data_IF_989371169861
#
_entry.id   IF_989371169861
#
_cell.length_a   1.000
_cell.length_b   1.000
_cell.length_c   1.000
_cell.angle_alpha   90.00
_cell.angle_beta   90.00
_cell.angle_gamma   90.00
#
_symmetry.space_group_name_H-M   'P 1'
#
loop_
_entity.id
_entity.type
_entity.pdbx_description
1 polymer ?
#
# COMPACT_ATOMS: atom_id res chain seq x y z
N UNK A 1 -9.09 20.74 17.58
CA UNK A 1 -10.00 19.55 17.31
C UNK A 1 -9.29 18.33 17.55
N UNK A 2 -9.73 17.34 17.99
CA UNK A 2 -9.01 15.96 18.04
C UNK A 2 -8.17 15.69 16.61
N UNK A 3 -7.25 15.25 16.24
CA UNK A 3 -6.61 14.89 14.60
C UNK A 3 -7.31 13.48 14.25
N UNK A 4 -7.30 13.42 13.26
CA UNK A 4 -7.74 11.53 13.25
C UNK A 4 -6.26 10.85 13.04
N UNK A 5 -6.64 9.92 13.27
CA UNK A 5 -5.42 8.74 13.94
C UNK A 5 -5.72 7.82 12.48
N UNK A 6 -4.89 8.16 11.49
CA UNK A 6 -5.00 7.35 10.47
C UNK A 6 -3.37 6.14 10.31
N UNK A 7 -3.89 4.91 10.04
CA UNK A 7 -2.69 4.10 10.03
C UNK A 7 -2.95 3.40 8.48
N UNK A 8 -1.40 3.73 7.97
CA UNK A 8 -0.82 3.60 6.88
C UNK A 8 -0.28 1.50 7.29
N UNK A 9 -0.44 0.90 6.36
CA UNK A 9 0.22 -0.21 5.93
C UNK A 9 1.12 -0.44 4.86
N UNK A 10 2.46 -1.00 5.01
CA UNK A 10 3.10 -0.82 3.60
C UNK A 10 3.88 -2.37 3.93
N UNK A 11 3.99 -3.53 3.17
CA UNK A 11 5.34 -4.43 3.23
C UNK A 11 6.34 -4.86 2.57
N UNK A 12 6.15 -3.71 0.77
CA UNK A 12 6.69 -4.24 0.02
C UNK A 12 7.18 -2.76 -0.96
N UNK A 13 8.00 -2.97 -1.66
CA UNK A 13 9.00 -1.96 -2.61
C UNK A 13 7.59 -1.32 -3.12
N UNK A 14 6.71 -2.31 -4.26
CA UNK A 14 5.51 -1.20 -4.81
C UNK A 14 4.56 -0.57 -4.03
N UNK A 15 4.40 -0.94 -2.62
CA UNK A 15 3.37 -0.21 -1.87
C UNK A 15 3.67 1.41 -1.18
N UNK A 16 5.55 1.40 -0.82
CA UNK A 16 5.78 2.23 -0.20
C UNK A 16 6.19 3.16 -1.68
N UNK A 17 6.24 3.04 -2.66
CA UNK A 17 6.76 4.15 -4.35
C UNK A 17 5.83 4.58 -4.29
N UNK A 18 4.45 3.96 -3.95
CA UNK A 18 2.78 4.45 -4.95
C UNK A 18 2.29 5.03 -3.66
N UNK A 19 2.98 4.80 -2.44
CA UNK A 19 1.89 5.77 -1.39
C UNK A 19 2.74 6.64 -0.93
N UNK A 20 4.12 7.15 -1.45
CA UNK A 20 4.90 8.14 -0.91
C UNK A 20 4.19 9.69 -0.86
N UNK A 21 3.65 9.82 -1.62
CA UNK A 21 3.53 11.03 -2.16
C UNK A 21 1.87 11.41 -1.00
N UNK A 22 1.43 10.48 -0.60
CA UNK A 22 -0.15 10.09 -0.31
C UNK A 22 0.67 10.41 1.66
N UNK A 23 1.63 9.38 1.80
CA UNK A 23 2.48 9.30 2.77
C UNK A 23 2.62 10.88 3.42
N UNK A 24 3.50 12.05 2.70
CA UNK A 24 4.03 12.78 2.94
C UNK A 24 2.56 13.76 3.10
N UNK A 25 1.85 13.48 2.06
CA UNK A 25 0.42 14.46 2.77
C UNK A 25 -0.44 14.30 3.87
N UNK A 26 -0.38 13.05 3.99
CA UNK A 26 -1.30 12.77 5.26
C UNK A 26 0.00 13.25 6.79
N UNK A 27 0.61 13.37 6.67
CA UNK A 27 2.36 14.02 7.94
C UNK A 27 2.51 15.33 7.79
N UNK A 28 1.88 15.95 6.52
CA UNK A 28 2.05 17.48 6.27
C UNK A 28 0.57 17.93 7.19
N UNK A 29 -0.61 16.74 7.01
CA UNK A 29 -1.87 17.52 7.92
C UNK A 29 -2.27 17.95 8.72
N UNK A 30 -2.10 18.75 9.15
CA UNK A 30 -2.50 19.44 10.71
C UNK A 30 -3.42 18.77 11.35
N UNK A 31 -4.44 18.01 10.45
CA UNK A 31 -5.68 17.71 11.17
C UNK A 31 -5.25 16.06 11.18
N UNK A 32 -4.42 15.16 10.53
CA UNK A 32 -3.40 14.08 10.96
C UNK A 32 -2.59 14.05 12.06
N UNK A 33 -2.76 12.47 12.64
CA UNK A 33 -1.56 11.92 13.13
C UNK A 33 -1.51 10.69 12.46
N UNK A 34 -0.60 10.52 11.42
CA UNK A 34 -0.28 9.43 10.57
C UNK A 34 0.62 8.69 11.17
N UNK A 35 0.05 7.31 11.53
CA UNK A 35 1.00 6.11 12.04
C UNK A 35 1.32 5.04 11.00
N UNK A 36 2.50 5.05 10.61
CA UNK A 36 3.19 4.09 9.53
C UNK A 36 3.77 2.73 9.92
N UNK A 37 3.10 1.77 9.59
CA UNK A 37 3.31 0.27 9.80
C UNK A 37 4.00 -0.57 8.72
N UNK A 38 5.28 -0.86 9.16
CA UNK A 38 5.56 -2.00 7.79
C UNK A 38 6.07 -3.52 8.68
N UNK A 39 5.22 -4.31 7.62
CA UNK A 39 4.60 -5.59 7.93
C UNK A 39 6.32 -6.38 8.15
N UNK A 40 7.23 -5.80 7.12
CA UNK A 40 8.45 -7.04 6.80
C UNK A 40 8.45 -8.34 6.70
N UNK A 41 7.45 -8.59 5.55
CA UNK A 41 6.88 -10.05 4.93
C UNK A 41 7.55 -10.00 4.03
N UNK A 42 9.21 -9.68 3.65
CA UNK A 42 10.56 -9.85 2.75
C UNK A 42 11.72 -9.20 3.71
N UNK A 43 12.61 -10.26 3.39
CA UNK A 43 13.96 -10.40 4.17
C UNK A 43 14.69 -9.17 3.69
N UNK A 44 14.69 -8.38 2.66
CA UNK A 44 15.28 -7.56 2.30
C UNK A 44 14.85 -6.11 2.72
N UNK A 45 15.39 -6.35 3.82
CA UNK A 45 15.17 -4.70 4.84
C UNK A 45 16.34 -3.59 4.29
N UNK A 46 17.23 -3.86 3.87
CA UNK A 46 18.12 -3.03 3.51
C UNK A 46 17.44 -2.47 2.01
N UNK A 47 17.33 -2.97 1.24
CA UNK A 47 16.34 -2.51 0.11
C UNK A 47 15.15 -2.12 0.41
N UNK A 48 14.26 -1.64 1.50
CA UNK A 48 13.43 -1.09 1.94
C UNK A 48 13.95 0.04 2.26
N UNK A 49 14.62 0.29 3.35
CA UNK A 49 15.70 1.73 3.42
C UNK A 49 15.64 2.46 2.41
N UNK A 50 16.06 1.92 1.72
CA UNK A 50 16.84 2.72 0.00
C UNK A 50 15.67 3.35 -0.54
N UNK A 51 13.96 2.97 -0.21
CA UNK A 51 13.22 4.08 -1.03
C UNK A 51 12.59 4.89 0.21
N UNK A 52 12.64 4.40 1.57
CA UNK A 52 12.18 5.37 2.20
C UNK A 52 13.28 7.00 2.32
N UNK A 53 14.89 6.42 2.32
CA UNK A 53 15.42 7.93 1.92
C UNK A 53 15.43 8.13 0.45
N UNK A 54 15.16 7.68 0.10
CA UNK A 54 14.73 7.99 -1.10
C UNK A 54 13.77 8.77 -1.96
N UNK A 55 12.64 8.50 -1.21
CA UNK A 55 10.94 9.48 -0.89
C UNK A 55 11.49 10.27 0.32
N UNK A 56 12.25 10.41 0.76
CA UNK A 56 12.00 11.44 1.88
C UNK A 56 11.19 10.90 3.01
N UNK A 57 10.71 9.75 3.15
CA UNK A 57 9.95 9.15 4.05
C UNK A 57 10.72 9.24 5.56
N UNK A 58 9.55 8.88 6.39
CA UNK A 58 10.38 8.77 8.00
C UNK A 58 10.17 7.34 8.10
N UNK A 59 11.37 7.01 8.84
CA UNK A 59 11.01 5.24 9.32
C UNK A 59 9.45 4.95 9.99
N UNK A 60 9.01 3.72 9.65
CA UNK A 60 7.82 3.42 10.27
C UNK A 60 8.01 3.38 11.48
N UNK A 61 6.39 3.74 12.35
CA UNK A 61 6.62 3.80 13.88
C UNK A 61 6.67 2.42 14.36
N UNK A 62 6.23 0.94 13.25
CA UNK A 62 6.20 -0.38 13.81
C UNK A 62 6.68 -1.37 12.80
N UNK A 63 7.28 -1.57 12.91
CA UNK A 63 8.25 -3.08 12.20
C UNK A 63 8.09 -4.07 12.70
N UNK A 64 6.78 -4.64 12.03
CA UNK A 64 6.01 -6.31 12.71
C UNK A 64 7.56 -7.34 12.17
N UNK A 65 8.21 -7.38 11.75
CA UNK A 65 9.50 -8.80 10.89
C UNK A 65 8.58 -10.12 11.24
N UNK A 66 7.05 -9.63 9.98
CA UNK A 66 6.65 -10.80 9.85
C UNK A 66 7.07 -11.98 8.79
N UNK A 67 8.46 -11.68 8.04
CA UNK A 67 8.58 -12.75 7.15
C UNK A 67 9.15 -14.25 8.00
N UNK A 68 8.81 -15.13 7.19
CA UNK A 68 8.60 -16.81 7.52
C UNK A 68 9.03 -17.00 6.72
N UNK A 69 9.60 -19.04 6.76
CA UNK A 69 9.65 -19.63 5.47
C UNK A 69 8.57 -20.23 4.54
N UNK A 70 7.47 -19.84 4.85
CA UNK A 70 6.05 -19.74 4.00
C UNK A 70 4.82 -18.84 4.02
N UNK A 71 4.95 -18.82 2.67
CA UNK A 71 3.64 -17.54 2.35
C UNK A 71 2.19 -17.34 3.75
N UNK A 72 1.45 -18.56 4.31
CA UNK A 72 0.62 -18.79 4.97
C UNK A 72 1.31 -18.73 6.20
N UNK A 73 2.79 -18.72 7.30
CA UNK A 73 2.90 -18.44 7.98
C UNK A 73 3.62 -16.67 8.15
N UNK A 74 4.20 -16.34 7.38
CA UNK A 74 3.91 -15.21 7.28
C UNK A 74 2.96 -14.30 7.40
N UNK A 75 1.65 -14.79 6.61
CA UNK A 75 0.19 -14.42 6.49
C UNK A 75 0.44 -14.08 8.37
N UNK A 76 0.34 -15.34 8.98
CA UNK A 76 -0.39 -15.63 10.33
C UNK A 76 0.31 -14.55 11.43
N UNK A 77 1.69 -14.49 10.65
CA UNK A 77 2.55 -13.49 11.93
C UNK A 77 2.13 -12.43 11.16
N UNK A 78 1.80 -11.90 10.40
CA UNK A 78 1.45 -10.34 9.69
C UNK A 78 0.19 -10.01 11.04
N UNK A 79 -1.21 -11.30 11.00
CA UNK A 79 -2.14 -10.76 11.70
C UNK A 79 -2.18 -10.84 13.36
N UNK A 80 -0.85 -11.79 13.75
CA UNK A 80 -0.98 -11.93 15.20
C UNK A 80 0.11 -10.94 15.35
N UNK A 81 0.83 -10.23 14.53
CA UNK A 81 1.72 -9.10 15.52
C UNK A 81 1.11 -7.48 15.08
N UNK A 82 0.43 -7.62 14.02
CA UNK A 82 -0.60 -6.36 14.55
C UNK A 82 -1.54 -6.08 15.07
N UNK A 83 -2.13 -7.10 15.66
CA UNK A 83 -3.04 -7.36 16.58
C UNK A 83 -2.82 -6.35 17.45
N UNK A 84 -1.52 -6.50 18.73
CA UNK A 84 -1.36 -5.40 19.67
C UNK A 84 -1.17 -4.47 19.26
N UNK A 85 -0.92 -3.90 17.96
CA UNK A 85 -0.14 -2.63 17.60
C UNK A 85 -1.88 -1.78 17.09
N UNK A 86 -2.61 -2.62 16.71
CA UNK A 86 -4.07 -1.90 16.16
C UNK A 86 -4.71 -1.65 18.25
N UNK A 87 -4.27 -2.41 18.90
CA UNK A 87 -5.10 -1.97 20.57
C UNK A 87 -4.14 -1.07 20.94
N UNK A 88 -2.84 -0.70 20.76
CA UNK A 88 -2.04 0.57 21.11
C UNK A 88 -2.07 1.63 20.44
N UNK A 89 -2.60 1.61 19.48
CA UNK A 89 -2.50 2.54 18.54
C UNK A 89 -4.35 3.24 18.59
N UNK A 90 -5.25 2.27 18.01
CA UNK A 90 -6.47 2.63 18.35
C UNK A 90 -6.87 3.71 17.12
N UNK A 91 -6.32 3.60 15.90
CA UNK A 91 -6.71 4.39 14.74
C UNK A 91 -7.98 4.65 13.95
N UNK A 92 -8.35 5.45 14.10
CA UNK A 92 -9.43 6.24 13.40
C UNK A 92 -10.35 5.68 11.85
N UNK A 93 -8.27 5.77 11.28
CA UNK A 93 -8.89 5.02 10.15
C UNK A 93 -7.68 4.06 9.53
N UNK A 94 -7.72 3.00 8.96
CA UNK A 94 -7.29 1.96 8.49
C UNK A 94 -6.69 2.13 6.63
N UNK A 95 -5.43 2.46 6.33
CA UNK A 95 -5.47 2.52 4.79
C UNK A 95 -4.56 1.25 4.32
N UNK A 96 -4.63 0.63 3.60
CA UNK A 96 -3.93 -0.73 2.91
C UNK A 96 -3.96 -0.13 1.12
N UNK A 97 -2.93 -0.83 0.70
CA UNK A 97 -2.81 -0.63 -0.85
C UNK A 97 -3.03 -1.99 -1.72
N UNK A 98 -3.21 -2.18 -2.66
CA UNK A 98 -3.13 -3.10 -3.34
C UNK A 98 -3.60 -4.74 -2.54
N UNK A 99 -2.83 -5.87 -2.59
CA UNK A 99 -3.08 -7.32 -2.94
C UNK A 99 -2.14 -8.05 -2.54
N UNK A 100 -0.77 -7.29 -1.76
CA UNK A 100 0.12 -8.07 -1.03
C UNK A 100 -0.32 -8.90 0.19
N UNK A 101 0.77 -9.41 0.90
CA UNK A 101 0.09 -10.47 1.79
C UNK A 101 -0.29 -9.54 3.11
N UNK A 102 0.54 -8.04 3.00
CA UNK A 102 0.14 -7.28 3.73
C UNK A 102 -1.01 -6.63 4.31
N UNK A 103 -1.33 -6.90 2.68
CA UNK A 103 -3.28 -6.48 2.76
C UNK A 103 -4.40 -6.69 3.94
N UNK A 104 -3.77 -8.07 4.06
CA UNK A 104 -4.54 -9.02 4.79
C UNK A 104 -4.63 -8.69 6.07
N UNK A 105 -3.51 -7.95 6.43
CA UNK A 105 -3.78 -6.88 7.97
C UNK A 105 -5.26 -6.28 8.18
N UNK A 106 -5.55 -6.19 6.77
CA UNK A 106 -6.75 -5.57 7.01
C UNK A 106 -8.61 -6.43 8.14
N UNK A 107 -7.89 -7.61 8.32
CA UNK A 107 -8.53 -8.83 8.95
C UNK A 107 -8.82 -8.69 9.76
N UNK A 108 -7.64 -8.16 10.89
CA UNK A 108 -7.53 -7.66 12.09
C UNK A 108 -8.19 -6.31 12.43
N UNK A 109 -7.91 -5.44 11.64
CA UNK A 109 -8.74 -4.21 11.68
C UNK A 109 -10.35 -3.98 11.65
N UNK A 110 -10.81 -5.11 10.66
CA UNK A 110 -12.19 -5.34 10.62
C UNK A 110 -12.60 -6.18 11.85
N UNK A 111 -12.09 -6.95 12.80
CA UNK A 111 -12.01 -7.80 13.47
C UNK A 111 -12.64 -6.56 15.03
N UNK A 112 -11.69 -5.37 14.79
CA UNK A 112 -11.42 -4.32 15.77
C UNK A 112 -12.18 -3.18 15.51
N UNK A 113 -13.17 -3.15 14.52
CA UNK A 113 -14.38 -2.11 13.83
C UNK A 113 -13.81 -1.16 12.85
N UNK A 114 -12.58 -1.09 12.64
CA UNK A 114 -11.97 0.29 12.50
C UNK A 114 -12.34 0.50 11.01
N UNK A 115 -12.62 1.37 10.33
CA UNK A 115 -12.70 1.97 9.04
C UNK A 115 -11.62 1.48 7.86
N UNK A 116 -12.02 0.43 7.43
CA UNK A 116 -10.81 0.12 6.18
C UNK A 116 -10.92 1.12 4.75
N UNK A 117 -9.56 1.27 4.43
CA UNK A 117 -9.90 2.31 2.81
C UNK A 117 -8.68 1.35 2.71
N UNK A 118 -9.25 0.52 0.89
CA UNK A 118 -8.40 0.45 0.25
C UNK A 118 -8.38 0.20 -1.27
N UNK A 119 -6.86 1.06 -1.13
CA UNK A 119 -6.62 1.94 -2.63
C UNK A 119 -6.16 0.34 -3.69
N UNK A 120 -6.16 0.74 -4.60
CA UNK A 120 -5.84 -0.30 -5.74
C UNK A 120 -7.25 -1.39 -5.54
N UNK A 121 -8.17 -0.87 -5.49
CA UNK A 121 -9.46 -2.12 -4.80
C UNK A 121 -9.72 -2.28 -6.49
N UNK A 122 -10.78 -3.65 -6.62
CA UNK A 122 -11.19 -3.93 -8.06
C UNK A 122 -10.37 -4.38 -8.79
N UNK A 123 -9.53 -4.69 -8.61
CA UNK A 123 -8.38 -5.46 -9.93
C UNK A 123 -8.98 -6.64 -9.88
N UNK A 124 -9.05 -7.20 -11.23
CA UNK A 124 -9.23 -8.71 -11.45
C UNK A 124 -8.03 -9.20 -12.84
N UNK A 125 -7.38 -10.00 -12.28
CA UNK A 125 -6.93 -11.26 -13.50
C UNK A 125 -7.68 -12.71 -14.01
N UNK A 126 -8.69 -13.09 -12.81
CA UNK A 126 -10.02 -13.82 -13.34
C UNK A 126 -8.89 -15.59 -13.20
N UNK A 127 -7.62 -14.96 -12.79
CA UNK A 127 -6.69 -16.17 -12.66
C UNK A 127 -6.51 -17.00 -11.24
N UNK A 128 -7.10 -18.01 -11.01
CA UNK A 128 -7.03 -18.54 -9.33
C UNK A 128 -5.09 -18.61 -8.85
N UNK A 129 -4.16 -19.32 -10.15
CA UNK A 129 -3.19 -19.20 -9.58
C UNK A 129 -2.73 -18.34 -9.16
N UNK A 130 -2.89 -17.32 -9.28
CA UNK A 130 -2.08 -16.02 -9.01
C UNK A 130 -2.49 -15.34 -7.24
N UNK A 131 -1.84 -15.90 -6.53
CA UNK A 131 -1.68 -16.16 -5.19
C UNK A 131 -2.59 -14.76 -4.58
N UNK A 132 -1.84 -13.36 -5.15
CA UNK A 132 -2.79 -12.30 -5.37
C UNK A 132 -4.49 -11.93 -5.48
N UNK A 133 -4.80 -12.51 -6.52
CA UNK A 133 -5.83 -12.58 -6.63
C UNK A 133 -7.07 -12.70 -5.36
N UNK A 134 -6.87 -13.89 -4.78
CA UNK A 134 -7.25 -14.75 -3.24
C UNK A 134 -7.35 -13.26 -2.75
N UNK A 135 -6.49 -11.89 -2.08
CA UNK A 135 -5.75 -11.30 -1.71
C UNK A 135 -6.70 -10.33 -1.61
N UNK A 136 -6.78 -9.84 -3.06
CA UNK A 136 -7.45 -8.62 -3.27
C UNK A 136 -8.93 -8.90 -3.36
N UNK A 137 -9.86 -10.10 -3.61
CA UNK A 137 -10.97 -10.05 -3.14
C UNK A 137 -11.25 -10.12 -1.55
N UNK A 138 -10.60 -10.50 -0.89
CA UNK A 138 -10.42 -10.81 0.98
C UNK A 138 -10.99 -8.88 0.74
N UNK A 139 -9.83 -8.63 0.29
CA UNK A 139 -9.43 -7.13 1.00
C UNK A 139 -10.78 -6.21 0.53
N UNK A 140 -11.22 -6.13 -0.71
CA UNK A 140 -11.97 -5.69 -1.14
C UNK A 140 -13.64 -5.61 -0.87
N UNK A 141 -14.07 -7.15 -0.25
CA UNK A 141 -14.88 -6.78 0.64
C UNK A 141 -15.21 -7.06 1.81
N UNK A 142 -13.96 -6.68 2.64
CA UNK A 142 -14.43 -6.65 4.18
C UNK A 142 -13.70 -5.10 3.95
N UNK A 143 -13.65 -4.11 2.91
CA UNK A 143 -13.05 -2.84 3.36
C UNK A 143 -14.31 -2.05 3.19
N UNK A 144 -14.39 -0.74 4.12
CA UNK A 144 -15.19 -0.13 4.16
C UNK A 144 -15.42 0.81 3.15
N UNK A 145 -14.59 1.43 2.39
CA UNK A 145 -14.43 2.05 1.30
C UNK A 145 -13.33 1.46 0.12
N UNK A 146 -13.78 1.63 -0.70
CA UNK A 146 -12.54 1.03 -2.26
C UNK A 146 -12.15 1.94 -2.80
N UNK A 147 -11.06 2.27 -2.87
CA UNK A 147 -10.38 3.65 -3.67
C UNK A 147 -10.23 2.86 -4.86
N UNK A 148 -10.86 2.64 -6.24
CA UNK A 148 -10.49 2.24 -7.25
C UNK A 148 -9.15 2.90 -8.54
N UNK A 149 -8.65 2.33 -9.20
CA UNK A 149 -8.31 3.15 -10.26
C UNK A 149 -8.86 3.08 -11.76
N UNK A 150 -9.63 2.75 -12.05
CA UNK A 150 -9.95 2.65 -13.27
C UNK A 150 -11.86 2.62 -13.18
N UNK A 151 -12.56 2.99 -13.93
CA UNK A 151 -14.01 2.51 -13.78
C UNK A 151 -14.18 1.29 -13.84
N UNK A 152 -13.16 0.29 -14.82
CA UNK A 152 -12.88 -1.55 -15.15
C UNK A 152 -13.19 -1.85 -13.81
N UNK A 153 -12.50 -1.58 -12.94
CA UNK A 153 -12.53 -2.04 -12.02
C UNK A 153 -13.41 -1.56 -10.82
N UNK A 154 -13.84 -0.26 -11.03
CA UNK A 154 -15.23 -0.21 -10.25
C UNK A 154 -16.32 -0.86 -11.02
N UNK A 155 -16.62 -1.40 -12.05
CA UNK A 155 -17.67 -2.32 -12.64
C UNK A 155 -17.28 -3.56 -11.79
N UNK A 156 -16.43 -3.74 -11.96
CA UNK A 156 -16.22 -5.70 -10.89
C UNK A 156 -16.96 -5.40 -9.82
N UNK A 157 -16.50 -4.43 -9.12
CA UNK A 157 -16.80 -4.46 -7.86
C UNK A 157 -18.40 -4.25 -7.42
N UNK A 158 -19.20 -3.69 -8.40
CA UNK A 158 -20.40 -2.98 -8.42
C UNK A 158 -20.99 -4.36 -9.27
N UNK A 159 -20.75 -5.34 -9.95
CA UNK A 159 -21.08 -6.49 -10.31
C UNK A 159 -21.02 -7.79 -9.50
N UNK A 160 -19.91 -7.64 -8.18
CA UNK A 160 -19.70 -8.45 -7.46
C UNK A 160 -20.63 -7.75 -5.80
N UNK A 161 -21.44 -7.59 -6.17
CA UNK A 161 -22.83 -6.56 -5.03
C UNK A 161 -22.62 -5.81 -4.50
N UNK A 162 -21.12 -4.86 -4.11
CA UNK A 162 -20.57 -3.71 -3.31
C UNK A 162 -21.37 -2.81 -3.33
N UNK A 163 -22.02 -1.62 -2.49
CA UNK A 163 -22.08 -0.35 -2.56
C UNK A 163 -22.08 0.38 -3.44
N UNK A 164 -22.42 1.09 -4.28
CA UNK A 164 -21.80 2.18 -5.35
C UNK A 164 -21.16 3.50 -4.40
N UNK A 165 -21.95 3.67 -2.99
CA UNK A 165 -21.47 4.75 -2.49
C UNK A 165 -20.26 4.54 -1.72
N UNK A 166 -19.74 3.25 -1.99
CA UNK A 166 -18.42 3.08 -1.11
C UNK A 166 -17.36 2.59 -1.79
N UNK A 167 -17.26 3.06 -3.25
CA UNK A 167 -16.70 2.94 -4.32
C UNK A 167 -16.09 4.19 -5.26
N UNK A 168 -15.13 4.30 -5.20
CA UNK A 168 -14.74 5.38 -5.38
C UNK A 168 -13.68 5.73 -6.49
N UNK A 169 -13.96 6.09 -7.54
CA UNK A 169 -12.77 5.87 -8.83
C UNK A 169 -11.93 7.23 -8.45
N UNK A 170 -10.53 7.29 -7.71
CA UNK A 170 -9.44 7.99 -7.50
C UNK A 170 -8.68 7.85 -8.43
N UNK A 171 -8.36 7.35 -9.40
CA UNK A 171 -7.16 7.19 -9.89
C UNK A 171 -6.13 6.58 -9.71
N UNK A 172 -4.66 6.30 -10.15
CA UNK A 172 -3.21 5.32 -9.91
C UNK A 172 -2.68 6.88 -9.07
N UNK A 173 -1.84 6.71 -7.77
CA UNK A 173 -1.29 7.97 -7.12
C UNK A 173 0.06 8.16 -8.21
N UNK A 174 0.47 6.99 -8.80
CA UNK A 174 1.20 7.16 -9.48
C UNK A 174 1.85 8.03 -10.36
N UNK A 175 1.23 8.90 -10.40
CA UNK A 175 1.08 10.46 -11.69
C UNK A 175 1.52 11.09 -10.50
N UNK A 176 1.22 11.48 -9.45
CA UNK A 176 1.96 12.19 -7.99
C UNK A 176 3.18 12.05 -7.87
N UNK A 177 3.06 10.84 -7.57
CA UNK A 177 4.97 10.20 -7.44
C UNK A 177 5.67 10.87 -8.42
N UNK A 178 5.14 10.85 -9.78
CA UNK A 178 6.05 10.74 -11.05
C UNK A 178 6.42 12.67 -10.78
N UNK A 179 5.19 12.98 -10.77
CA UNK A 179 5.47 14.52 -10.67
C UNK A 179 6.24 15.45 -9.70
N UNK A 180 6.09 14.58 -8.21
CA UNK A 180 7.11 14.94 -7.24
C UNK A 180 8.56 14.65 -7.32
N UNK A 181 8.95 13.83 -8.08
CA UNK A 181 10.14 13.10 -8.72
C UNK A 181 10.69 13.80 -10.03
N UNK A 182 9.84 14.93 -10.68
CA UNK A 182 10.24 15.22 -11.92
C UNK A 182 11.88 16.09 -12.04
N UNK A 183 12.28 16.59 -10.80
CA UNK A 183 13.75 17.38 -11.09
C UNK A 183 14.55 16.36 -10.26
N UNK A 184 14.14 15.21 -9.53
CA UNK A 184 15.56 13.91 -9.23
C UNK A 184 15.48 13.19 -10.27
N UNK A 185 14.59 12.92 -11.63
CA UNK A 185 14.74 11.99 -12.34
C UNK A 185 15.20 13.03 -13.72
N UNK A 186 15.18 14.13 -14.19
CA UNK A 186 16.17 15.05 -14.97
C UNK A 186 17.10 14.83 -14.79
N UNK A 187 17.82 15.14 -13.79
CA UNK A 187 18.90 15.15 -12.73
C UNK A 187 19.77 13.83 -13.07
N UNK A 188 18.94 13.00 -13.02
CA UNK A 188 19.30 11.28 -13.08
C UNK A 188 20.61 11.01 -14.08
N UNK A 189 21.54 10.66 -13.48
CA UNK A 189 22.87 10.29 -14.69
C UNK A 189 23.05 8.63 -15.00
N UNK A 190 22.17 7.96 -14.55
CA UNK A 190 21.58 6.97 -14.62
C UNK A 190 22.13 6.31 -16.24
N UNK A 191 21.88 6.52 -17.45
CA UNK A 191 22.12 6.44 -18.44
C UNK A 191 23.47 6.57 -18.83
N UNK A 192 23.95 7.52 -18.40
CA UNK A 192 25.55 7.96 -18.13
C UNK A 192 26.11 7.08 -17.65
N UNK A 193 26.08 6.01 -16.50
CA UNK A 193 26.20 5.13 -15.63
C UNK A 193 26.31 3.29 -16.32
N UNK A 194 25.11 3.76 -16.94
CA UNK A 194 25.10 2.56 -17.97
C UNK A 194 25.69 2.51 -19.48
N UNK A 195 26.03 3.87 -19.87
CA UNK A 195 26.54 3.67 -21.33
C UNK A 195 25.28 3.59 -22.33
N UNK A 196 24.18 4.26 -22.08
CA UNK A 196 22.82 3.94 -22.56
C UNK A 196 22.57 4.82 -23.73
N UNK A 197 21.82 5.64 -24.69
CA UNK A 197 21.79 6.37 -25.42
C UNK A 197 20.19 6.64 -25.43
N UNK A 198 19.64 7.89 -24.93
CA UNK A 198 18.40 8.24 -25.37
C UNK A 198 17.98 7.87 -26.02
N UNK A 199 16.45 6.93 -26.13
CA UNK A 199 15.90 6.45 -27.23
C UNK A 199 16.13 5.49 -28.26
N UNK A 200 17.73 4.52 -27.62
CA UNK A 200 18.53 3.68 -28.35
C UNK A 200 18.31 2.14 -27.60
N UNK A 201 17.09 2.46 -26.50
CA UNK A 201 17.13 1.07 -25.26
C UNK A 201 15.99 0.73 -25.42
N UNK A 202 15.24 -0.48 -24.87
CA UNK A 202 14.29 -0.67 -24.27
C UNK A 202 14.83 -1.44 -22.66
N UNK A 203 13.29 -1.35 -21.96
CA UNK A 203 13.93 -2.37 -20.62
C UNK A 203 12.85 -2.93 -20.34
N UNK A 204 13.42 -4.61 -20.08
CA UNK A 204 12.54 -5.41 -19.58
C UNK A 204 12.57 -5.69 -18.14
N UNK A 205 11.55 -6.06 -17.86
CA UNK A 205 11.12 -6.04 -16.36
C UNK A 205 10.68 -7.56 -15.72
#
# INVERSE_FOLDING_TARGET
MKRLKVMTVVGTRPEIIRLSALIQKLEASPSIEHVLVHTGQNYDYELNEVFFKDFNLRRPDFMLNAATGTAIETIGHILIKIDPVLDEVKPDAFLVLGDTNSCLCAIAAKKKRIPIFHMEAGNRCFDQRVPEETNRKIVDHIADINLTYSDIAREYLLREGLPPDRIIKTGSPMLEVLNSRRDDIAKSRILDTLALTPEQYFVVS
#
